data_IF_484455118603
#
_entry.id   IF_484455118603
#
_cell.length_a   1.000
_cell.length_b   1.000
_cell.length_c   1.000
_cell.angle_alpha   90.00
_cell.angle_beta   90.00
_cell.angle_gamma   90.00
#
_symmetry.space_group_name_H-M   'P 1'
#
loop_
_entity.id
_entity.type
_entity.pdbx_description
1 polymer ?
#
# COMPACT_ATOMS: atom_id res chain seq x y z
N UNK A 1 -29.22 -8.29 -8.36
CA UNK A 1 -27.81 -8.76 -9.04
C UNK A 1 -27.18 -8.32 -9.94
N UNK A 2 -26.40 -6.88 -9.90
CA UNK A 2 -25.96 -6.20 -11.08
C UNK A 2 -25.06 -6.96 -12.54
N UNK A 3 -25.41 -6.21 -13.49
CA UNK A 3 -24.97 -6.52 -15.16
C UNK A 3 -23.34 -6.79 -15.52
N UNK A 4 -22.71 -5.78 -14.27
CA UNK A 4 -21.32 -6.22 -14.51
C UNK A 4 -20.31 -7.06 -13.36
N UNK A 5 -21.02 -7.71 -12.82
CA UNK A 5 -20.26 -8.58 -11.51
C UNK A 5 -19.60 -9.86 -12.77
N UNK A 6 -18.61 -9.92 -12.69
CA UNK A 6 -17.52 -11.44 -12.90
C UNK A 6 -17.72 -12.65 -11.70
N UNK A 7 -17.81 -13.34 -12.69
CA UNK A 7 -17.71 -14.85 -11.10
C UNK A 7 -16.73 -14.42 -10.32
N UNK A 8 -17.11 -14.70 -9.38
CA UNK A 8 -15.87 -15.41 -8.22
C UNK A 8 -15.21 -16.69 -8.43
N UNK A 9 -13.78 -17.07 -8.12
CA UNK A 9 -13.26 -17.94 -8.29
C UNK A 9 -13.60 -18.95 -7.12
N UNK A 10 -13.96 -20.18 -7.14
CA UNK A 10 -14.09 -21.18 -6.55
C UNK A 10 -12.78 -21.31 -5.60
N UNK A 11 -13.10 -21.10 -4.27
CA UNK A 11 -12.23 -21.44 -3.49
C UNK A 11 -12.10 -23.07 -2.29
N UNK A 12 -11.76 -23.95 -2.65
CA UNK A 12 -11.32 -25.38 -1.78
C UNK A 12 -11.38 -25.22 -1.07
N UNK A 13 -12.52 -25.33 0.07
CA UNK A 13 -11.83 -25.51 1.97
C UNK A 13 -11.89 -26.58 2.27
N UNK A 14 -10.50 -26.72 2.65
CA UNK A 14 -10.21 -28.06 2.79
C UNK A 14 -10.04 -27.98 4.79
N UNK A 15 -10.85 -28.99 5.50
CA UNK A 15 -11.24 -29.01 6.92
C UNK A 15 -10.54 -30.40 7.39
N UNK A 16 -8.75 -30.46 7.38
CA UNK A 16 -8.27 -31.81 7.89
C UNK A 16 -9.38 -31.92 9.23
N UNK A 17 -9.10 -33.42 9.60
CA UNK A 17 -10.10 -34.24 10.57
C UNK A 17 -9.50 -34.03 12.09
N UNK A 18 -7.53 -34.07 12.27
CA UNK A 18 -7.11 -34.09 12.98
C UNK A 18 -6.34 -33.37 13.85
N UNK A 19 -6.48 -32.09 12.96
CA UNK A 19 -5.40 -30.96 12.49
C UNK A 19 -6.59 -29.96 13.54
N UNK A 20 -5.97 -29.51 14.76
CA UNK A 20 -6.34 -28.15 15.58
C UNK A 20 -5.76 -27.15 15.19
N UNK A 21 -6.55 -26.23 14.47
CA UNK A 21 -5.88 -24.98 13.86
C UNK A 21 -6.06 -23.84 15.08
N UNK A 22 -4.61 -23.93 15.87
CA UNK A 22 -4.69 -22.68 16.97
C UNK A 22 -4.50 -21.35 16.19
N UNK A 23 -5.55 -21.28 15.66
CA UNK A 23 -5.59 -19.72 15.01
C UNK A 23 -4.86 -19.50 14.16
N UNK A 24 -3.97 -20.38 13.52
CA UNK A 24 -2.71 -20.44 12.29
C UNK A 24 -3.62 -20.30 11.12
N UNK A 25 -5.03 -21.33 11.08
CA UNK A 25 -5.42 -21.75 9.63
C UNK A 25 -4.68 -22.66 8.53
N UNK A 26 -5.73 -23.33 8.43
CA UNK A 26 -4.85 -24.56 7.27
C UNK A 26 -3.47 -24.35 6.86
N UNK A 27 -2.96 -25.47 6.89
CA UNK A 27 -1.41 -25.44 6.50
C UNK A 27 -1.40 -26.02 5.26
N UNK A 28 -2.85 -26.19 4.56
CA UNK A 28 -2.65 -26.97 3.00
C UNK A 28 -3.09 -26.43 2.32
N UNK A 29 -3.76 -24.76 2.70
CA UNK A 29 -4.63 -23.87 2.21
C UNK A 29 -4.11 -23.20 0.97
N UNK A 30 -3.57 -23.38 -0.36
CA UNK A 30 -3.02 -22.43 -1.43
C UNK A 30 -3.20 -21.00 -0.99
N UNK A 31 -2.05 -20.79 -0.30
CA UNK A 31 -1.85 -19.52 0.02
C UNK A 31 -0.70 -18.61 -0.69
N UNK A 32 -0.83 -17.27 -1.51
CA UNK A 32 0.07 -16.81 -1.92
C UNK A 32 1.57 -16.25 -0.80
N UNK A 33 2.78 -15.87 -1.44
CA UNK A 33 3.62 -16.00 -0.67
C UNK A 33 3.76 -14.34 0.25
N UNK A 34 3.14 -13.45 -0.40
CA UNK A 34 2.32 -12.15 0.09
C UNK A 34 1.22 -11.98 1.00
N UNK A 35 0.29 -13.53 0.62
CA UNK A 35 -0.80 -12.89 1.26
C UNK A 35 -1.04 -12.46 2.97
N UNK A 36 0.33 -12.69 3.40
CA UNK A 36 0.30 -12.32 4.73
C UNK A 36 0.61 -10.94 5.06
N UNK A 37 1.11 -10.19 4.19
CA UNK A 37 1.45 -8.78 4.25
C UNK A 37 0.97 -7.81 3.30
N UNK A 38 -0.49 -8.50 3.26
CA UNK A 38 -1.54 -7.77 2.39
C UNK A 38 -2.42 -7.34 3.16
N UNK A 39 -2.28 -6.22 3.91
CA UNK A 39 -3.27 -5.86 4.99
C UNK A 39 -4.47 -4.86 4.24
N UNK A 40 -4.59 -5.15 2.96
CA UNK A 40 -5.89 -4.29 2.22
C UNK A 40 -6.92 -5.19 1.50
N UNK A 41 -6.71 -6.47 1.32
CA UNK A 41 -7.25 -7.65 0.34
C UNK A 41 -8.53 -7.98 1.75
N UNK A 42 -9.95 -8.61 1.64
CA UNK A 42 -10.26 -8.57 2.44
C UNK A 42 -11.72 -7.76 2.77
N UNK A 43 -13.10 -8.08 2.81
CA UNK A 43 -14.35 -7.62 4.01
C UNK A 43 -13.76 -7.00 5.09
N UNK A 44 -13.09 -6.00 5.14
CA UNK A 44 -12.86 -5.17 6.43
C UNK A 44 -13.66 -4.20 6.74
N UNK A 45 -14.10 -3.46 7.99
CA UNK A 45 -15.06 -2.86 8.40
C UNK A 45 -14.38 -1.66 7.96
N UNK A 46 -15.47 -0.44 8.53
CA UNK A 46 -14.60 0.90 7.97
C UNK A 46 -13.84 1.43 9.12
N UNK A 47 -13.87 1.17 10.01
CA UNK A 47 -12.82 1.48 11.41
C UNK A 47 -11.62 0.33 11.43
N UNK A 48 -11.55 -1.24 10.79
CA UNK A 48 -10.75 -1.91 10.17
C UNK A 48 -10.04 -1.24 8.96
N UNK A 49 -10.43 -0.39 8.17
CA UNK A 49 -9.83 0.32 7.22
C UNK A 49 -9.05 1.36 7.89
N UNK A 50 -9.69 2.36 8.44
CA UNK A 50 -9.26 3.17 8.95
C UNK A 50 -7.87 3.72 9.71
N UNK A 51 -7.80 2.52 10.74
CA UNK A 51 -6.75 2.00 10.93
C UNK A 51 -5.72 1.64 10.47
N UNK A 52 -5.64 0.75 9.19
CA UNK A 52 -4.77 -0.26 8.80
C UNK A 52 -3.99 1.17 7.66
N UNK A 53 -4.65 1.77 7.36
CA UNK A 53 -4.47 2.97 6.47
C UNK A 53 -3.56 4.11 7.22
N UNK A 54 -4.19 3.83 8.59
CA UNK A 54 -3.22 4.80 9.64
C UNK A 54 -1.78 4.23 9.83
N UNK A 55 -1.58 3.09 10.13
CA UNK A 55 -0.77 2.11 9.94
C UNK A 55 0.17 1.94 9.12
N UNK A 56 -0.33 2.15 7.93
CA UNK A 56 0.73 2.17 6.58
C UNK A 56 1.08 3.36 6.59
N UNK A 57 0.54 4.16 6.40
CA UNK A 57 0.94 5.84 6.56
C UNK A 57 2.11 6.30 8.09
N UNK A 58 1.81 5.67 8.88
CA UNK A 58 2.95 5.30 10.01
C UNK A 58 4.34 4.12 10.04
N UNK A 59 4.22 3.59 9.18
CA UNK A 59 5.17 2.52 9.18
C UNK A 59 6.49 2.80 7.92
N UNK A 60 7.15 2.06 7.92
CA UNK A 60 8.54 2.38 7.65
C UNK A 60 8.31 2.90 6.38
N UNK A 61 8.52 5.00 6.54
CA UNK A 61 8.72 5.87 5.69
C UNK A 61 10.39 5.71 5.26
N UNK A 62 10.98 5.39 4.26
CA UNK A 62 11.65 4.91 3.40
C UNK A 62 12.68 6.85 3.77
N UNK A 63 13.75 6.89 4.61
CA UNK A 63 13.88 8.71 4.69
C UNK A 63 14.92 8.54 3.02
N UNK A 64 15.43 7.60 3.40
CA UNK A 64 16.34 7.30 2.17
C UNK A 64 15.69 7.95 0.70
N UNK A 65 14.60 7.13 0.51
CA UNK A 65 14.01 7.40 -1.10
C UNK A 65 13.44 8.76 -1.06
N UNK A 66 12.28 9.06 0.43
CA UNK A 66 12.22 10.67 0.19
C UNK A 66 13.45 11.37 0.42
N UNK A 67 14.58 11.33 1.10
CA UNK A 67 15.40 12.00 0.54
C UNK A 67 15.98 12.45 -0.68
N UNK A 68 15.73 11.06 -1.67
CA UNK A 68 16.47 10.91 -3.03
C UNK A 68 15.26 11.98 -3.92
N UNK A 69 13.71 11.95 -3.89
CA UNK A 69 12.96 12.25 -4.55
C UNK A 69 13.18 13.97 -4.05
N UNK A 70 12.94 14.23 -2.92
CA UNK A 70 13.66 15.64 -2.91
C UNK A 70 14.32 16.39 -3.27
N UNK A 71 15.53 16.01 -3.54
CA UNK A 71 16.77 16.09 -4.33
C UNK A 71 16.30 16.27 -5.75
N UNK A 72 15.40 15.14 -6.47
CA UNK A 72 15.42 15.46 -7.50
C UNK A 72 14.32 16.21 -8.02
N UNK A 73 13.02 16.90 -7.28
CA UNK A 73 12.73 17.64 -7.40
C UNK A 73 13.10 19.09 -7.78
N UNK A 74 14.31 19.42 -6.11
CA UNK A 74 14.42 21.11 -6.50
C UNK A 74 15.19 21.33 -7.49
N UNK A 75 16.44 20.02 -8.05
CA UNK A 75 17.27 20.05 -9.19
C UNK A 75 15.91 20.49 -10.13
N UNK A 76 15.14 19.59 -10.69
CA UNK A 76 14.38 20.20 -11.61
C UNK A 76 13.63 21.35 -11.59
N UNK A 77 12.95 21.93 -10.49
CA UNK A 77 12.30 22.98 -10.33
C UNK A 77 13.71 23.79 -10.45
N UNK A 78 14.73 23.99 -10.00
CA UNK A 78 16.33 24.66 -10.49
C UNK A 78 16.21 25.09 -12.03
N UNK A 79 16.81 24.09 -12.86
CA UNK A 79 16.39 24.19 -14.28
C UNK A 79 15.17 24.58 -14.71
N UNK A 80 14.23 24.46 -14.42
CA UNK A 80 13.07 24.79 -15.03
C UNK A 80 12.76 26.51 -14.35
N UNK A 81 13.42 27.04 -13.40
CA UNK A 81 13.47 28.27 -13.10
C UNK A 81 14.78 29.29 -14.10
N UNK A 82 15.45 28.18 -14.50
CA UNK A 82 16.53 28.97 -14.99
C UNK A 82 16.37 29.12 -16.61
N UNK A 83 15.91 28.23 -16.72
CA UNK A 83 15.04 28.32 -18.68
C UNK A 83 14.19 29.41 -18.88
N UNK A 84 13.64 29.96 -17.62
CA UNK A 84 12.67 31.28 -17.65
C UNK A 84 13.15 32.27 -17.36
N UNK A 85 14.36 32.62 -17.25
CA UNK A 85 14.82 33.35 -16.22
C UNK A 85 14.53 34.37 -15.05
N UNK A 86 13.14 32.97 -14.19
CA UNK A 86 12.78 33.78 -13.47
C UNK A 86 13.37 34.29 -12.01
N UNK A 87 13.30 35.64 -11.95
CA UNK A 87 13.11 36.57 -10.77
C UNK A 87 12.98 36.01 -9.22
N UNK A 88 14.27 35.32 -8.21
CA UNK A 88 13.88 35.06 -6.98
C UNK A 88 13.86 35.83 -6.17
N UNK A 89 14.69 37.28 -6.28
CA UNK A 89 14.62 38.24 -5.62
C UNK A 89 13.25 38.74 -4.89
N UNK A 90 12.00 38.48 -5.61
CA UNK A 90 11.12 38.93 -5.47
C UNK A 90 10.05 38.58 -3.96
N UNK A 91 10.94 37.16 -3.95
CA UNK A 91 10.61 36.60 -2.35
C UNK A 91 11.37 37.40 -0.99
N UNK A 92 12.33 37.85 -1.32
CA UNK A 92 13.13 38.62 0.00
C UNK A 92 13.08 39.85 0.15
N UNK A 93 12.28 40.70 -0.43
CA UNK A 93 12.03 41.67 -0.07
C UNK A 93 10.66 42.05 0.57
#
# INVERSE_FOLDING_TARGET
MGIFKTRQNKKYNYTPQYFDDKGEGNPYAIKHKFDEYRTTIGKHSLKAKLNNALADLKGEKDKEANRRILIIVAILVLIFLFIIDFDLSIFFS
#
